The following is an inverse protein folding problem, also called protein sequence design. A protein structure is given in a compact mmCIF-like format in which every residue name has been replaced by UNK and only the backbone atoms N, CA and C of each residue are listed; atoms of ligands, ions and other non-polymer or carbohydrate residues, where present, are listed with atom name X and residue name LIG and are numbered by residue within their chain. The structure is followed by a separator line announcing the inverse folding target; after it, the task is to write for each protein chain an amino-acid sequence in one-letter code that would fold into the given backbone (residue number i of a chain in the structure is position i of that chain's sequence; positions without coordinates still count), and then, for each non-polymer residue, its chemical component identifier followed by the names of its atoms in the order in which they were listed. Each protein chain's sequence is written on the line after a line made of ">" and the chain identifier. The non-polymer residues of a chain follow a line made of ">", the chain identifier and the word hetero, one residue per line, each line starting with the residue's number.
data_IF_757089529910
#
_entry.id   IF_757089529910
#
_cell.length_a   1.000
_cell.length_b   1.000
_cell.length_c   1.000
_cell.angle_alpha   90.00
_cell.angle_beta   90.00
_cell.angle_gamma   90.00
#
_symmetry.space_group_name_H-M   'P 1'
#
loop_
_entity.id
_entity.type
_entity.pdbx_description
1 polymer ?
#
# COMPACT_ATOMS: atom_id res chain seq x y z
N UNK A 1 -15.49 -2.67 9.34
CA UNK A 1 -17.27 -2.20 9.47
C UNK A 1 -17.79 -1.43 10.76
N UNK A 2 -16.93 -1.85 12.25
CA UNK A 2 -16.89 -0.80 13.43
C UNK A 2 -16.47 0.41 13.48
N UNK A 3 -15.28 0.86 12.66
CA UNK A 3 -15.28 1.80 12.63
C UNK A 3 -16.73 2.79 12.00
N UNK A 4 -16.86 2.62 10.80
CA UNK A 4 -17.99 3.32 10.17
C UNK A 4 -19.44 3.56 10.99
N UNK A 5 -19.71 2.42 11.74
CA UNK A 5 -20.89 2.15 12.47
C UNK A 5 -20.82 3.48 13.34
N UNK A 6 -19.54 3.50 14.24
CA UNK A 6 -19.64 5.03 15.23
C UNK A 6 -19.34 5.75 14.43
N UNK A 7 -19.18 6.16 13.04
CA UNK A 7 -18.91 7.46 12.45
C UNK A 7 -20.56 7.93 12.06
N UNK A 8 -21.24 6.92 11.63
CA UNK A 8 -22.50 7.01 11.06
C UNK A 8 -23.68 7.48 12.44
N UNK A 9 -23.46 6.62 13.59
CA UNK A 9 -23.42 7.26 14.90
C UNK A 9 -23.31 8.76 14.87
N UNK A 10 -22.02 9.57 15.07
CA UNK A 10 -22.11 10.42 15.71
C UNK A 10 -22.23 12.18 14.49
N UNK A 11 -22.49 11.45 13.11
CA UNK A 11 -23.30 12.22 12.01
C UNK A 11 -24.86 11.80 12.38
N UNK A 12 -25.59 11.36 13.68
CA UNK A 12 -26.65 11.27 13.66
C UNK A 12 -27.58 10.42 12.34
N UNK A 13 -27.17 9.54 11.42
CA UNK A 13 -27.69 8.73 10.70
C UNK A 13 -28.70 7.54 11.56
N UNK A 14 -29.77 7.06 10.78
CA UNK A 14 -31.18 6.78 11.53
C UNK A 14 -30.61 4.98 12.00
N UNK A 15 -30.84 5.01 13.11
CA UNK A 15 -30.71 3.52 13.42
C UNK A 15 -30.96 2.59 12.29
N UNK A 16 -32.05 2.40 11.69
CA UNK A 16 -32.12 1.46 10.65
C UNK A 16 -30.99 1.34 9.77
N UNK A 17 -30.13 2.45 9.00
CA UNK A 17 -29.55 2.54 8.18
C UNK A 17 -27.80 1.63 8.49
N UNK A 18 -27.77 1.81 10.53
CA UNK A 18 -26.72 1.57 11.18
C UNK A 18 -26.78 -0.18 10.87
N UNK A 19 -28.30 -0.60 11.31
CA UNK A 19 -28.23 -2.11 11.50
C UNK A 19 -28.26 -2.57 10.33
N UNK A 20 -28.38 -2.06 9.06
CA UNK A 20 -28.24 -2.72 7.88
C UNK A 20 -26.80 -3.25 7.42
N UNK A 21 -26.34 -2.69 8.76
CA UNK A 21 -24.83 -2.90 8.14
C UNK A 21 -24.87 -4.58 9.36
N UNK A 22 -25.32 -5.02 9.87
CA UNK A 22 -25.48 -6.24 10.48
C UNK A 22 -25.83 -7.52 9.78
N UNK A 23 -26.66 -6.84 8.63
CA UNK A 23 -27.12 -7.61 7.73
C UNK A 23 -26.50 -8.02 6.43
N UNK A 24 -24.96 -7.72 6.16
CA UNK A 24 -24.10 -7.60 5.06
C UNK A 24 -23.60 -8.96 5.62
N UNK A 25 -23.18 -9.57 4.60
CA UNK A 25 -22.48 -11.06 4.07
C UNK A 25 -21.20 -10.18 3.56
N UNK A 26 -20.22 -10.38 3.45
CA UNK A 26 -19.17 -9.69 2.88
C UNK A 26 -18.21 -11.25 3.12
N UNK A 27 -17.75 -11.50 1.82
CA UNK A 27 -16.54 -12.50 0.96
C UNK A 27 -15.17 -11.76 0.34
N UNK A 28 -14.30 -12.52 0.99
CA UNK A 28 -13.07 -11.82 0.39
C UNK A 28 -12.20 -13.06 -0.12
N UNK A 29 -11.98 -12.83 -1.74
CA UNK A 29 -10.86 -14.21 -2.05
C UNK A 29 -9.97 -13.52 -2.15
N UNK A 30 -8.61 -13.81 -1.56
CA UNK A 30 -7.64 -13.44 -1.29
C UNK A 30 -6.70 -13.75 -2.32
N UNK A 31 -6.42 -13.27 -3.39
CA UNK A 31 -5.33 -12.92 -4.73
C UNK A 31 -4.21 -11.85 -4.57
N UNK A 32 -4.45 -11.32 -3.41
CA UNK A 32 -2.71 -10.36 -2.62
C UNK A 32 -2.30 -11.74 -1.79
N UNK A 33 -1.15 -11.84 -1.69
CA UNK A 33 -0.47 -12.85 -0.88
C UNK A 33 -0.30 -11.53 0.74
N UNK A 34 -1.05 -12.60 2.00
CA UNK A 34 -1.04 -11.58 3.19
C UNK A 34 0.41 -11.44 3.89
N UNK A 35 0.41 -10.04 4.39
CA UNK A 35 1.82 -9.46 4.75
C UNK A 35 2.94 -9.95 3.77
N UNK A 36 2.78 -9.30 2.70
CA UNK A 36 3.69 -9.15 1.61
C UNK A 36 4.01 -7.99 1.19
N UNK A 37 3.61 -6.74 2.21
CA UNK A 37 4.13 -5.45 1.53
C UNK A 37 2.89 -4.71 0.40
N UNK A 38 2.27 -5.42 0.05
CA UNK A 38 1.81 -5.49 -1.02
C UNK A 38 0.41 -4.33 -0.99
N UNK A 39 0.36 -3.78 0.19
CA UNK A 39 -1.26 -3.35 0.44
C UNK A 39 -2.54 -4.13 0.84
N UNK A 40 -2.74 -5.45 0.51
CA UNK A 40 -4.01 -6.40 0.27
C UNK A 40 -4.97 -6.35 1.46
N UNK A 41 -4.33 -5.77 2.63
CA UNK A 41 -5.86 -5.68 3.61
C UNK A 41 -5.87 -4.57 3.64
N UNK A 42 -5.20 -3.27 3.56
CA UNK A 42 -5.73 -2.01 3.10
C UNK A 42 -6.63 -1.62 1.86
N UNK A 43 -6.17 -2.24 1.04
CA UNK A 43 -7.01 -2.75 -0.12
C UNK A 43 -8.75 -3.31 -0.07
N UNK A 44 -8.55 -4.07 0.55
CA UNK A 44 -10.14 -4.83 0.89
C UNK A 44 -11.15 -4.04 2.10
N UNK A 45 -9.98 -3.20 2.97
CA UNK A 45 -10.88 -2.12 3.77
C UNK A 45 -11.15 -0.72 3.30
N UNK A 46 -10.27 -0.21 2.49
CA UNK A 46 -10.59 1.14 1.40
C UNK A 46 -11.39 1.26 0.55
N UNK A 47 -11.26 -0.33 -0.55
CA UNK A 47 -12.54 -1.01 -1.25
C UNK A 47 -14.14 -0.66 -0.57
N UNK A 48 -14.08 -1.76 0.24
CA UNK A 48 -15.33 -1.50 1.42
C UNK A 48 -15.98 -0.33 1.21
N UNK A 49 -15.29 0.13 2.08
CA UNK A 49 -15.93 1.47 2.67
C UNK A 49 -16.09 2.87 1.63
N UNK A 50 -15.11 2.68 0.44
CA UNK A 50 -15.62 3.62 -0.64
C UNK A 50 -16.83 3.08 -1.10
N UNK A 51 -17.32 1.93 -1.73
CA UNK A 51 -17.88 0.85 -2.06
C UNK A 51 -19.71 0.99 -1.55
N UNK A 52 -19.36 0.89 -0.27
CA UNK A 52 -20.39 1.06 1.30
C UNK A 52 -20.79 2.12 1.14
N UNK A 53 -19.92 3.42 0.93
CA UNK A 53 -20.59 4.93 0.77
C UNK A 53 -21.40 4.85 -0.45
N UNK A 54 -21.12 4.43 -1.61
CA UNK A 54 -22.10 4.28 -2.66
C UNK A 54 -23.15 3.51 -2.48
N UNK A 55 -23.24 2.39 -1.89
CA UNK A 55 -24.08 1.48 -2.24
C UNK A 55 -25.53 1.79 -1.28
N UNK A 56 -24.97 2.70 -0.22
CA UNK A 56 -26.27 3.52 0.67
C UNK A 56 -26.60 4.57 0.16
N UNK A 57 -25.27 4.94 -0.35
CA UNK A 57 -25.92 6.55 -0.71
C UNK A 57 -25.82 7.61 0.44
N UNK A 58 -24.65 7.43 1.22
CA UNK A 58 -24.66 8.50 2.46
C UNK A 58 -24.04 9.69 2.02
N UNK A 59 -23.23 9.99 0.96
CA UNK A 59 -22.89 10.80 0.47
C UNK A 59 -22.15 11.21 1.28
N UNK A 60 -21.27 10.97 2.25
CA UNK A 60 -19.70 10.90 2.60
C UNK A 60 -18.81 11.57 2.10
N UNK A 61 -18.19 12.78 2.65
CA UNK A 61 -17.05 13.31 1.67
C UNK A 61 -15.95 12.60 1.64
N UNK A 62 -14.67 13.01 0.89
CA UNK A 62 -13.78 11.96 0.91
C UNK A 62 -12.51 12.07 2.26
N UNK A 63 -13.15 13.44 2.80
CA UNK A 63 -12.31 13.76 4.08
C UNK A 63 -12.75 12.76 5.49
N UNK A 64 -14.10 12.57 5.30
CA UNK A 64 -14.58 11.81 5.94
C UNK A 64 -14.83 10.10 5.88
N UNK A 65 -14.46 9.75 4.74
CA UNK A 65 -14.14 8.40 3.98
C UNK A 65 -12.20 8.30 4.73
N UNK A 66 -11.87 9.24 4.51
CA UNK A 66 -10.24 9.32 4.98
C UNK A 66 -10.12 9.26 6.07
N UNK A 67 -10.83 10.46 7.41
CA UNK A 67 -10.81 9.93 8.93
C UNK A 67 -11.09 9.00 9.28
N UNK A 68 -11.55 8.09 8.58
CA UNK A 68 -12.01 6.50 8.56
C UNK A 68 -10.99 5.39 8.51
N UNK A 69 -10.32 6.10 7.44
CA UNK A 69 -9.63 4.74 6.72
C UNK A 69 -8.11 4.79 7.43
N UNK A 70 -7.51 5.87 7.80
CA UNK A 70 -6.52 6.19 8.58
C UNK A 70 -6.68 5.66 10.13
N UNK A 71 -8.00 4.99 10.65
CA UNK A 71 -8.20 4.30 12.21
C UNK A 71 -7.80 3.23 11.73
N UNK A 72 -7.86 2.32 10.51
CA UNK A 72 -7.67 1.44 10.00
C UNK A 72 -6.75 0.50 9.52
N UNK A 73 -5.83 1.28 8.82
CA UNK A 73 -4.44 1.31 8.26
C UNK A 73 -3.91 2.46 7.81
N UNK A 74 -2.76 2.78 7.58
CA UNK A 74 -2.48 4.14 6.96
C UNK A 74 -2.49 4.21 5.42
N UNK A 75 -2.26 2.86 5.19
CA UNK A 75 -2.49 2.61 3.33
C UNK A 75 -4.05 2.54 2.94
N UNK A 76 -4.79 2.79 4.04
CA UNK A 76 -6.30 2.69 3.42
C UNK A 76 -6.74 3.57 3.05
N UNK A 77 -5.76 4.75 2.94
CA UNK A 77 -6.61 6.00 2.52
C UNK A 77 -6.25 5.72 0.71
N UNK A 78 -5.24 5.66 0.42
CA UNK A 78 -4.94 5.07 -0.76
C UNK A 78 -5.82 4.83 -1.26
N UNK A 79 -6.32 3.38 -0.89
CA UNK A 79 -7.51 2.74 -1.86
C UNK A 79 -8.95 3.64 -1.79
N UNK A 80 -9.27 4.18 -0.32
CA UNK A 80 -10.04 5.31 -0.59
C UNK A 80 -10.17 6.10 -1.42
N UNK A 81 -9.28 6.64 -2.70
CA UNK A 81 -8.83 7.86 -3.26
C UNK A 81 -9.61 7.56 -4.72
N UNK A 82 -9.35 6.17 -4.93
CA UNK A 82 -9.48 5.56 -6.71
C UNK A 82 -8.20 6.10 -7.55
N UNK A 83 -7.72 6.64 -6.68
CA UNK A 83 -6.11 7.58 -7.75
C UNK A 83 -5.43 6.22 -8.36
N UNK A 84 -4.76 6.22 -9.13
CA UNK A 84 -4.37 5.33 -10.08
C UNK A 84 -2.63 5.27 -9.40
N UNK A 85 -2.09 6.40 -9.32
CA UNK A 85 -0.76 6.98 -8.60
C UNK A 85 -0.77 7.91 -7.31
N UNK A 86 -0.50 7.80 -6.39
CA UNK A 86 -0.33 8.91 -5.53
C UNK A 86 1.02 9.11 -4.95
N UNK A 87 1.43 10.51 -4.01
CA UNK A 87 2.20 10.64 -3.48
C UNK A 87 1.42 10.53 -1.71
N UNK A 88 1.92 9.42 -1.37
CA UNK A 88 1.54 9.46 0.49
C UNK A 88 2.45 9.73 1.13
N UNK A 89 1.91 10.62 2.25
CA UNK A 89 3.26 11.36 3.27
C UNK A 89 2.34 11.04 4.75
N UNK A 90 3.38 11.65 5.67
CA UNK A 90 2.97 11.13 7.00
C UNK A 90 3.34 9.69 7.26
N UNK A 91 1.97 8.88 8.20
CA UNK A 91 2.47 7.31 7.93
C UNK A 91 1.85 6.84 7.01
N UNK A 92 1.81 7.70 5.89
CA UNK A 92 1.50 7.36 4.64
C UNK A 92 -0.57 7.59 4.35
N UNK A 93 -1.27 7.70 5.42
CA UNK A 93 -2.48 8.43 5.42
C UNK A 93 -2.94 9.36 4.56
N UNK A 94 -2.25 10.76 4.13
CA UNK A 94 -2.47 11.71 3.62
C UNK A 94 -1.77 11.87 2.49
N UNK A 95 -2.73 11.72 1.32
CA UNK A 95 -3.21 11.13 -0.04
C UNK A 95 -3.05 12.21 -1.02
N UNK A 96 -2.23 12.84 -2.00
CA UNK A 96 -2.29 13.61 -3.06
C UNK A 96 -1.92 12.96 -4.38
N UNK A 97 -2.71 12.84 -5.14
CA UNK A 97 -3.31 12.51 -6.33
C UNK A 97 -2.13 13.16 -7.54
N UNK A 98 -1.17 11.74 -7.76
CA UNK A 98 0.04 11.90 -9.01
C UNK A 98 0.20 11.64 -10.39
N UNK A 99 -0.01 12.32 -11.09
CA UNK A 99 -0.40 12.14 -12.32
C UNK A 99 0.82 11.52 -13.13
N UNK A 100 0.75 10.59 -13.57
CA UNK A 100 1.83 9.77 -14.41
C UNK A 100 1.64 8.30 -15.71
N UNK A 101 2.32 8.42 -16.21
CA UNK A 101 2.24 6.87 -17.18
C UNK A 101 2.20 5.73 -16.45
N UNK A 102 1.08 4.97 -16.55
CA UNK A 102 0.70 3.78 -15.72
C UNK A 102 2.23 2.51 -16.49
N UNK A 103 2.70 2.11 -14.87
CA UNK A 103 3.34 1.22 -15.12
C UNK A 103 2.47 -0.20 -15.03
N UNK A 104 1.23 -0.13 -15.49
CA UNK A 104 0.62 -1.53 -15.60
C UNK A 104 0.97 -2.42 -17.46
N UNK A 105 1.26 -3.43 -16.71
CA UNK A 105 1.56 -4.46 -17.61
C UNK A 105 3.28 -4.43 -17.61
N UNK A 106 4.01 -3.65 -16.84
CA UNK A 106 5.33 -2.92 -17.47
C UNK A 106 6.09 -3.46 -15.97
N UNK A 107 5.45 -4.13 -14.84
CA UNK A 107 5.96 -4.87 -14.14
C UNK A 107 5.85 -6.12 -13.06
N UNK A 108 7.06 -6.88 -13.14
CA UNK A 108 7.07 -8.07 -12.49
C UNK A 108 7.15 -8.20 -11.04
N UNK A 109 6.08 -9.35 -10.32
CA UNK A 109 6.56 -9.01 -9.11
C UNK A 109 6.74 -10.09 -8.40
N UNK A 110 7.70 -10.51 -7.58
CA UNK A 110 8.06 -11.66 -6.86
C UNK A 110 7.37 -11.87 -5.05
N UNK A 111 6.30 -12.37 -4.89
CA UNK A 111 6.16 -12.29 -3.43
C UNK A 111 6.11 -13.89 -2.77
N UNK A 112 7.02 -14.00 -2.39
CA UNK A 112 6.99 -15.60 -1.54
C UNK A 112 6.16 -15.95 -0.60
N UNK A 113 5.55 -16.88 -1.29
CA UNK A 113 4.45 -17.47 -0.05
C UNK A 113 4.79 -18.08 1.15
N UNK A 114 5.56 -17.89 1.55
CA UNK A 114 6.27 -18.68 2.79
C UNK A 114 7.17 -17.59 3.32
N UNK A 115 7.92 -16.42 3.48
CA UNK A 115 8.43 -15.04 3.90
C UNK A 115 7.29 -14.30 3.92
N UNK A 116 7.27 -14.17 5.57
CA UNK A 116 6.58 -13.17 6.37
C UNK A 116 7.23 -11.79 7.11
N UNK A 117 6.90 -10.69 6.91
CA UNK A 117 7.70 -9.77 7.36
C UNK A 117 6.76 -8.75 8.27
N UNK A 118 6.86 -9.20 9.79
CA UNK A 118 6.57 -8.21 10.58
C UNK A 118 6.74 -6.64 10.25
N UNK A 119 5.83 -5.82 10.00
CA UNK A 119 6.16 -5.01 10.00
C UNK A 119 6.50 -3.55 11.42
N UNK A 120 5.78 -4.21 12.08
CA UNK A 120 6.36 -3.59 13.85
C UNK A 120 7.44 -3.94 14.22
N UNK A 121 8.25 -5.03 13.81
CA UNK A 121 9.65 -5.87 14.19
C UNK A 121 10.73 -5.11 12.94
N UNK A 122 10.38 -4.92 12.14
CA UNK A 122 11.07 -4.11 10.92
C UNK A 122 11.40 -2.56 11.31
N UNK A 123 9.94 -1.55 11.62
CA UNK A 123 9.86 -0.45 12.44
C UNK A 123 10.73 -0.23 13.62
N UNK A 124 10.63 -1.13 14.52
CA UNK A 124 11.67 -1.34 15.76
C UNK A 124 12.79 -1.42 15.33
N UNK A 125 13.67 -2.14 14.03
CA UNK A 125 15.08 -2.17 13.85
C UNK A 125 15.10 -0.93 12.64
N UNK A 126 14.29 0.13 12.60
CA UNK A 126 14.67 0.81 11.80
C UNK A 126 15.55 1.99 12.51
N UNK A 127 16.31 2.35 11.97
CA UNK A 127 17.36 3.63 12.57
C UNK A 127 17.57 4.19 11.82
N UNK A 128 17.28 5.53 11.78
CA UNK A 128 17.26 7.07 10.53
C UNK A 128 19.12 7.09 10.82
N UNK A 129 19.77 6.32 10.16
CA UNK A 129 21.02 6.45 9.89
C UNK A 129 21.02 7.97 8.60
N UNK A 130 20.03 7.95 8.08
CA UNK A 130 20.51 9.16 7.01
C UNK A 130 18.88 9.42 7.04
N UNK A 131 18.63 10.74 7.42
CA UNK A 131 17.39 11.41 7.19
C UNK A 131 17.38 11.17 5.03
N UNK A 132 16.09 11.03 4.57
CA UNK A 132 15.62 10.89 3.03
C UNK A 132 15.33 12.39 2.76
N UNK A 133 16.60 12.60 2.62
CA UNK A 133 16.17 13.77 2.19
C UNK A 133 15.44 14.34 0.76
N UNK A 134 16.41 13.62 0.16
CA UNK A 134 15.95 13.06 -1.64
C UNK A 134 14.16 12.69 -1.65
N UNK A 135 13.24 12.56 -0.74
CA UNK A 135 12.44 12.07 -0.55
C UNK A 135 11.42 12.81 -1.18
N UNK A 136 11.77 14.37 -0.68
CA UNK A 136 11.20 15.55 -1.58
C UNK A 136 11.28 15.85 -3.26
N UNK A 137 12.22 15.20 -3.77
CA UNK A 137 12.78 15.32 -4.95
C UNK A 137 11.91 14.23 -5.50
N UNK A 138 11.62 13.08 -5.12
CA UNK A 138 10.71 11.78 -5.65
C UNK A 138 9.20 12.27 -5.84
N UNK A 139 9.03 12.96 -4.64
CA UNK A 139 7.60 13.50 -5.16
C UNK A 139 6.81 14.58 -6.10
N UNK A 140 8.18 14.89 -7.30
CA UNK A 140 8.12 15.37 -8.46
C UNK A 140 8.24 14.51 -9.88
N UNK A 141 8.76 13.28 -9.00
CA UNK A 141 9.77 12.21 -10.24
C UNK A 141 8.47 11.36 -10.83
N UNK A 142 8.71 11.48 -11.83
CA UNK A 142 7.65 9.76 -12.14
C UNK A 142 8.40 8.61 -11.73
N UNK A 143 7.58 7.59 -11.31
CA UNK A 143 7.80 6.20 -10.90
C UNK A 143 8.86 5.88 -11.98
N UNK A 144 8.44 6.00 -12.84
CA UNK A 144 9.45 4.85 -13.70
C UNK A 144 10.91 5.68 -13.98
N UNK A 145 10.98 6.74 -13.83
CA UNK A 145 12.26 7.90 -13.74
C UNK A 145 13.08 6.98 -12.53
N UNK A 146 12.37 7.25 -11.10
CA UNK A 146 13.09 6.71 -10.16
C UNK A 146 13.58 5.21 -9.86
N UNK A 147 12.54 4.40 -10.44
CA UNK A 147 13.33 2.87 -10.66
C UNK A 147 14.05 2.71 -12.14
N UNK A 148 14.62 4.21 -12.97
CA UNK A 148 15.58 3.80 -13.53
C UNK A 148 17.41 4.45 -12.99
N UNK A 149 17.21 5.18 -12.14
CA UNK A 149 18.04 6.24 -11.68
C UNK A 149 18.65 5.85 -10.71
N UNK A 150 18.05 5.87 -9.16
CA UNK A 150 17.76 5.11 -7.80
C UNK A 150 17.88 3.82 -7.93
N UNK A 151 18.78 3.44 -6.83
CA UNK A 151 18.62 1.82 -6.75
C UNK A 151 18.05 1.73 -5.22
N UNK A 152 18.11 0.19 -4.98
CA UNK A 152 16.71 -0.20 -4.25
C UNK A 152 16.68 0.15 -2.53
N UNK A 153 17.90 0.63 -2.37
CA UNK A 153 18.03 1.02 -0.84
C UNK A 153 17.59 2.35 -0.88
N UNK A 154 18.08 3.22 -2.15
CA UNK A 154 18.16 4.65 -2.03
C UNK A 154 16.12 4.76 -2.55
N UNK A 155 15.52 3.48 -2.84
CA UNK A 155 13.86 3.81 -2.63
C UNK A 155 12.83 3.65 -1.76
N UNK A 156 13.66 2.71 -1.01
CA UNK A 156 13.04 1.64 0.36
C UNK A 156 14.36 1.63 1.43
N UNK A 157 13.81 2.68 2.88
CA UNK A 157 15.20 2.46 3.44
C UNK A 157 14.30 1.27 4.66
N UNK A 158 12.96 0.72 4.66
CA UNK A 158 13.05 -0.45 5.09
C UNK A 158 13.83 -1.70 4.91
N UNK A 159 14.59 -1.82 3.78
CA UNK A 159 14.87 -3.19 3.18
C UNK A 159 16.00 -3.54 4.02
N UNK A 160 17.14 -2.52 4.33
CA UNK A 160 18.09 -2.90 5.65
C UNK A 160 17.65 -3.32 6.93
N UNK A 161 16.11 -2.93 7.42
CA UNK A 161 16.07 -3.49 8.48
C UNK A 161 15.43 -4.75 8.41
N UNK A 162 14.61 -5.05 7.13
CA UNK A 162 13.81 -6.44 6.66
C UNK A 162 14.71 -7.63 6.63
N UNK A 163 16.07 -6.99 6.08
CA UNK A 163 16.86 -7.94 6.09
C UNK A 163 17.52 -8.59 7.09
N UNK A 164 17.95 -7.79 8.43
CA UNK A 164 18.11 -7.58 9.58
C UNK A 164 17.25 -8.70 10.37
N UNK A 165 15.64 -8.78 10.08
CA UNK A 165 14.90 -9.13 11.13
C UNK A 165 14.55 -10.60 10.67
N UNK A 166 15.08 -10.32 9.08
CA UNK A 166 14.20 -11.77 8.34
C UNK A 166 15.35 -12.81 7.81
N UNK A 167 16.00 -13.64 8.34
CA UNK A 167 17.04 -14.44 7.08
C UNK A 167 16.91 -15.28 6.52
N UNK A 168 15.49 -15.73 6.34
CA UNK A 168 14.56 -15.94 5.01
C UNK A 168 14.57 -15.03 3.65
N UNK A 169 14.21 -14.18 4.25
CA UNK A 169 14.30 -12.65 3.19
C UNK A 169 15.80 -12.32 2.43
N UNK A 170 16.87 -12.30 3.54
CA UNK A 170 18.12 -11.93 3.53
C UNK A 170 18.89 -13.33 2.04
N UNK A 171 18.45 -14.47 2.67
CA UNK A 171 18.89 -15.56 1.05
C UNK A 171 17.72 -15.30 0.07
N UNK A 172 16.50 -14.80 0.09
CA UNK A 172 16.13 -14.47 -1.46
C UNK A 172 16.49 -13.43 -2.03
N UNK A 173 16.87 -12.30 -1.16
CA UNK A 173 17.39 -11.04 -1.19
C UNK A 173 18.91 -11.02 -2.48
N UNK A 174 19.45 -12.08 -1.59
CA UNK A 174 20.80 -12.51 -2.13
C UNK A 174 21.03 -13.22 -3.55
N UNK A 175 20.09 -13.82 -4.05
CA UNK A 175 19.39 -14.69 -4.91
C UNK A 175 18.56 -13.79 -6.23
N UNK A 176 17.94 -12.86 -5.73
CA UNK A 176 17.79 -11.95 -6.51
C UNK A 176 18.85 -10.52 -7.20
N UNK A 177 18.63 -10.54 -8.35
CA UNK A 177 19.76 -9.59 -9.05
C UNK A 177 19.36 -8.15 -8.98
N UNK A 178 20.10 -6.97 -8.60
CA UNK A 178 20.02 -5.86 -8.27
C UNK A 178 18.87 -5.23 -8.76
N UNK A 179 17.99 -5.83 -10.28
CA UNK A 179 17.09 -4.86 -11.08
C UNK A 179 16.03 -5.03 -9.89
N UNK A 180 15.83 -5.53 -8.88
CA UNK A 180 14.49 -5.90 -7.62
C UNK A 180 14.57 -5.08 -6.85
N UNK A 181 13.23 -4.41 -6.61
CA UNK A 181 12.77 -3.54 -5.50
C UNK A 181 12.12 -3.89 -4.89
N UNK A 182 12.20 -3.17 -3.17
CA UNK A 182 11.60 -4.04 -2.33
C UNK A 182 10.47 -3.71 -2.10
N UNK A 183 9.11 -3.67 -1.83
CA UNK A 183 7.89 -3.14 -1.64
C UNK A 183 7.36 -3.03 -0.14
N UNK A 184 7.05 -1.97 -0.41
CA UNK A 184 6.74 -1.69 1.15
C UNK A 184 7.74 -1.85 2.62
N UNK A 185 7.52 -2.91 3.69
CA UNK A 185 8.02 -3.51 4.78
C UNK A 185 8.21 -5.14 3.92
N UNK A 186 7.76 -5.55 3.03
CA UNK A 186 8.31 -6.75 2.37
C UNK A 186 7.17 -7.80 2.52
N UNK A 187 6.81 -9.30 2.21
CA UNK A 187 8.24 -9.76 1.58
C UNK A 187 8.54 -9.85 0.52
N UNK A 188 7.31 -9.33 -0.45
CA UNK A 188 7.01 -9.13 -1.93
C UNK A 188 8.73 -7.97 -2.77
N UNK A 189 9.41 -8.15 -3.55
CA UNK A 189 9.58 -8.15 -4.58
C UNK A 189 9.10 -7.44 -5.94
N UNK A 190 9.72 -6.51 -6.97
CA UNK A 190 9.02 -6.08 -7.91
C UNK A 190 10.36 -5.66 -8.79
N UNK A 191 9.77 -5.65 -10.08
CA UNK A 191 10.92 -4.99 -11.16
C UNK A 191 10.32 -4.66 -12.20
N UNK A 192 10.97 -3.57 -13.33
CA UNK A 192 10.43 -3.53 -14.69
C UNK A 192 10.83 -4.79 -15.44
N UNK A 193 10.02 -5.09 -16.11
CA UNK A 193 9.93 -6.47 -17.02
C UNK A 193 10.79 -6.01 -17.62
N UNK A 194 11.74 -6.99 -18.21
CA UNK A 194 12.90 -6.79 -19.22
C UNK A 194 12.41 -6.67 -20.61
N UNK A 195 12.31 -5.24 -21.39
CA UNK A 195 12.73 -5.40 -22.89
C UNK A 195 12.28 -6.48 -23.48
N UNK A 196 11.13 -6.42 -24.40
CA UNK A 196 10.82 -7.25 -24.96
C UNK A 196 12.26 -7.47 -26.47
N UNK A 197 13.15 -8.29 -25.84
CA UNK A 197 13.78 -8.64 -27.47
C UNK A 197 13.31 -8.68 -28.51
N UNK A 198 13.03 -7.60 -29.72
CA UNK A 198 12.02 -7.96 -30.57
C UNK A 198 12.89 -9.28 -31.40
N UNK A 199 12.09 -10.35 -31.79
CA UNK A 199 11.99 -11.37 -32.38
C UNK A 199 12.59 -10.77 -34.19
N UNK A 200 13.90 -10.96 -34.23
CA UNK A 200 13.84 -10.49 -35.45
C UNK A 200 13.44 -11.88 -36.52
#
# INVERSE_FOLDING_TARGET
>A
LQILKNFLKSKNFSHSAIKSLDTLAIEVEKNIPTQAGLGGGSTDAGGLLYHLNQIFDWRLSLEELYSMGSLVGADTNFFISQYKSANATSYGEVIENFEEEPLENRLEIYAPNHVFCSTKAIYQAYKPETCFSQAKEWLKKPSLECLKTCDRNGLNDLLKPALLTNQALRDIESELGKEWFFSGSGSAFFRLKPALKGGE
#
